data_IF_856318515394
#
_entry.id   IF_856318515394
#
_cell.length_a   1.000
_cell.length_b   1.000
_cell.length_c   1.000
_cell.angle_alpha   90.00
_cell.angle_beta   90.00
_cell.angle_gamma   90.00
#
_symmetry.space_group_name_H-M   'P 1'
#
loop_
_entity.id
_entity.type
_entity.pdbx_description
1 polymer ?
#
# COMPACT_ATOMS: atom_id res chain seq x y z
N UNK A 1 49.99 -16.40 39.41
CA UNK A 1 49.94 -14.73 39.34
C UNK A 1 50.33 -14.67 41.24
N UNK A 2 50.83 -13.23 41.17
CA UNK A 2 51.18 -12.65 42.32
C UNK A 2 50.17 -11.44 43.17
N UNK A 3 49.91 -11.52 44.48
CA UNK A 3 49.46 -11.10 44.94
C UNK A 3 48.38 -9.53 44.62
N UNK A 4 49.28 -8.65 44.13
CA UNK A 4 49.51 -7.52 43.27
C UNK A 4 48.78 -7.32 42.13
N UNK A 5 49.21 -8.17 41.22
CA UNK A 5 48.05 -8.43 40.06
C UNK A 5 46.85 -8.90 40.31
N UNK A 6 46.04 -10.07 41.39
CA UNK A 6 45.18 -10.63 41.88
C UNK A 6 44.44 -9.30 42.31
N UNK A 7 44.75 -8.54 43.36
CA UNK A 7 43.82 -7.40 44.25
C UNK A 7 43.78 -6.43 42.38
N UNK A 8 44.38 -6.23 42.51
CA UNK A 8 43.97 -5.19 40.67
C UNK A 8 43.09 -5.64 39.88
N UNK A 9 43.11 -7.12 39.89
CA UNK A 9 41.39 -7.77 39.02
C UNK A 9 40.25 -8.60 39.75
N UNK A 10 40.47 -7.93 40.94
CA UNK A 10 39.03 -8.62 42.32
C UNK A 10 38.15 -7.59 41.98
N UNK A 11 38.40 -6.09 41.38
CA UNK A 11 37.28 -4.96 40.67
C UNK A 11 36.66 -5.64 39.42
N UNK A 12 37.50 -6.04 38.77
CA UNK A 12 36.84 -6.29 37.40
C UNK A 12 36.58 -8.00 37.45
N UNK A 13 36.85 -9.15 38.39
CA UNK A 13 35.93 -9.92 38.87
C UNK A 13 35.25 -9.99 39.25
N UNK A 14 34.55 -8.70 40.58
CA UNK A 14 33.57 -8.63 41.17
C UNK A 14 32.25 -7.94 39.72
N UNK A 15 32.78 -7.33 39.35
CA UNK A 15 31.89 -6.82 38.06
C UNK A 15 31.80 -7.68 36.60
N UNK A 16 32.33 -8.66 36.64
CA UNK A 16 31.56 -9.64 35.75
C UNK A 16 32.51 -9.19 34.14
N UNK A 17 33.70 -8.46 34.54
CA UNK A 17 34.18 -8.33 33.34
C UNK A 17 35.54 -8.84 32.92
N UNK A 18 35.99 -9.82 33.90
CA UNK A 18 37.07 -10.40 33.37
C UNK A 18 37.21 -11.39 32.46
N UNK A 19 38.37 -11.83 31.59
CA UNK A 19 38.18 -13.17 30.30
C UNK A 19 38.32 -14.48 31.23
N UNK A 20 38.18 -15.60 31.02
CA UNK A 20 37.92 -16.77 31.58
C UNK A 20 38.84 -17.67 31.82
N UNK A 21 40.03 -16.64 30.81
CA UNK A 21 41.53 -17.39 31.27
C UNK A 21 42.14 -16.84 32.29
N UNK A 22 41.67 -15.04 32.50
CA UNK A 22 41.88 -14.42 33.93
C UNK A 22 41.30 -14.79 34.63
N UNK A 23 39.97 -15.47 35.10
CA UNK A 23 39.09 -15.61 35.95
C UNK A 23 39.79 -16.81 36.34
N UNK A 24 40.01 -18.19 35.78
CA UNK A 24 40.34 -19.37 36.17
C UNK A 24 42.04 -18.98 36.68
N UNK A 25 42.78 -18.14 36.40
CA UNK A 25 43.78 -17.55 37.01
C UNK A 25 43.29 -16.80 38.76
N UNK A 26 42.64 -16.24 38.23
CA UNK A 26 42.35 -15.33 39.97
C UNK A 26 42.07 -15.87 40.60
N UNK A 27 40.88 -17.37 40.35
CA UNK A 27 40.42 -17.93 41.46
C UNK A 27 41.35 -18.76 42.01
N UNK A 28 42.34 -19.59 41.14
CA UNK A 28 43.34 -20.19 41.49
C UNK A 28 43.95 -19.80 42.58
N UNK A 29 44.64 -18.33 42.44
CA UNK A 29 45.09 -17.65 43.38
C UNK A 29 44.72 -17.22 44.49
N UNK A 30 43.09 -16.86 44.56
CA UNK A 30 41.88 -17.08 45.85
C UNK A 30 41.69 -18.46 46.52
N UNK A 31 42.36 -19.53 45.88
CA UNK A 31 42.41 -20.60 46.60
C UNK A 31 43.06 -20.66 47.60
N UNK A 32 44.47 -20.23 47.42
CA UNK A 32 45.66 -20.81 48.16
C UNK A 32 46.08 -19.54 48.31
N UNK A 33 45.60 -18.20 48.59
CA UNK A 33 45.92 -16.79 49.07
C UNK A 33 44.87 -16.37 49.68
N UNK A 34 45.08 -16.50 51.25
CA UNK A 34 44.23 -15.74 52.34
C UNK A 34 43.80 -14.49 52.48
N UNK A 35 45.28 -14.09 52.43
CA UNK A 35 45.16 -11.87 52.11
C UNK A 35 44.30 -11.39 51.10
N UNK A 36 44.53 -11.78 49.91
CA UNK A 36 43.39 -12.07 48.66
C UNK A 36 41.95 -12.43 48.97
N UNK A 37 41.92 -13.67 49.34
CA UNK A 37 40.45 -13.68 49.75
C UNK A 37 39.75 -13.17 50.57
N UNK A 38 40.39 -12.94 51.66
CA UNK A 38 39.86 -11.74 52.17
C UNK A 38 39.32 -9.96 52.02
N UNK A 39 40.43 -9.55 51.28
CA UNK A 39 40.71 -8.36 50.76
C UNK A 39 39.01 -8.63 49.74
N UNK A 40 38.83 -9.55 48.80
CA UNK A 40 37.62 -10.04 47.99
C UNK A 40 36.88 -9.82 49.02
N UNK A 41 36.20 -10.64 50.03
CA UNK A 41 35.39 -10.42 51.20
C UNK A 41 34.60 -9.42 51.09
N UNK A 42 36.15 -8.39 51.74
CA UNK A 42 35.73 -7.05 51.98
C UNK A 42 35.27 -6.10 51.14
N UNK A 43 35.56 -5.94 49.63
CA UNK A 43 34.82 -5.77 48.89
C UNK A 43 33.63 -5.96 49.29
N UNK A 44 33.14 -7.21 48.81
CA UNK A 44 32.01 -7.80 48.17
C UNK A 44 31.23 -7.26 49.53
N UNK A 45 31.35 -7.05 51.26
CA UNK A 45 31.02 -6.66 52.24
C UNK A 45 30.46 -5.13 51.70
N UNK A 46 31.30 -4.27 51.72
CA UNK A 46 31.23 -3.01 51.05
C UNK A 46 30.33 -2.93 49.85
N UNK A 47 30.16 -3.54 49.09
CA UNK A 47 28.85 -3.25 47.98
C UNK A 47 27.85 -3.77 49.04
N UNK A 48 27.05 -4.38 49.41
CA UNK A 48 26.15 -5.39 50.07
C UNK A 48 25.33 -4.45 50.77
N UNK A 49 26.73 -3.46 51.50
CA UNK A 49 26.35 -2.68 52.74
C UNK A 49 25.73 -1.20 51.25
N UNK A 50 26.05 -0.76 50.89
CA UNK A 50 26.10 0.16 49.91
C UNK A 50 24.64 -0.40 48.91
N UNK A 51 24.47 -1.67 48.48
CA UNK A 51 23.39 -1.73 47.88
C UNK A 51 22.08 -1.89 49.02
N UNK A 52 22.60 -2.11 50.14
CA UNK A 52 21.36 -1.69 51.43
C UNK A 52 20.67 -0.61 51.27
N UNK A 53 20.99 0.70 50.33
CA UNK A 53 20.11 1.34 50.56
C UNK A 53 18.89 1.54 49.69
N UNK A 54 17.86 2.15 50.12
CA UNK A 54 16.29 2.42 49.73
C UNK A 54 16.38 2.45 48.16
N UNK A 55 15.89 1.13 47.77
CA UNK A 55 15.30 1.41 46.31
C UNK A 55 14.78 2.76 45.77
N UNK A 56 15.29 3.80 45.31
CA UNK A 56 14.79 5.00 44.77
C UNK A 56 14.04 4.41 43.57
N UNK A 57 12.80 4.30 43.40
CA UNK A 57 11.99 4.37 42.59
C UNK A 57 12.32 5.63 41.60
N UNK A 58 12.58 5.18 40.37
CA UNK A 58 12.85 6.26 39.37
C UNK A 58 11.78 6.96 39.41
N UNK A 59 11.54 8.09 38.76
CA UNK A 59 10.29 8.85 38.82
C UNK A 59 9.49 8.54 37.56
N UNK A 60 9.86 7.88 36.82
CA UNK A 60 8.98 7.67 35.54
C UNK A 60 9.59 5.89 35.71
N UNK A 61 8.71 5.11 35.22
CA UNK A 61 8.50 3.83 34.81
C UNK A 61 8.56 3.57 33.70
N UNK A 62 9.28 2.06 33.07
CA UNK A 62 9.41 1.69 32.09
C UNK A 62 8.59 1.74 30.79
N UNK A 63 6.99 1.73 31.40
CA UNK A 63 5.85 2.37 30.52
C UNK A 63 5.77 4.03 30.36
N UNK A 64 6.37 5.22 30.93
CA UNK A 64 6.43 6.43 30.49
C UNK A 64 7.50 6.31 29.54
N UNK A 65 8.75 5.32 29.37
CA UNK A 65 9.88 5.19 27.81
C UNK A 65 9.23 4.76 27.20
N UNK A 66 8.10 3.36 26.91
CA UNK A 66 7.75 2.87 26.05
C UNK A 66 6.08 3.84 25.06
N UNK A 67 5.66 4.42 25.72
CA UNK A 67 4.37 4.96 25.68
C UNK A 67 4.64 6.41 24.11
N UNK A 68 5.89 7.06 24.16
CA UNK A 68 6.45 7.62 23.29
C UNK A 68 6.97 7.23 22.54
N UNK A 69 7.40 5.99 22.30
CA UNK A 69 8.10 5.28 20.80
C UNK A 69 7.66 4.67 20.77
N UNK A 70 6.01 3.99 20.92
CA UNK A 70 4.74 3.14 20.33
C UNK A 70 4.30 4.51 19.38
N UNK A 71 3.75 5.61 20.06
CA UNK A 71 2.95 7.21 19.13
C UNK A 71 4.07 6.75 18.27
N UNK A 72 5.54 7.43 18.43
CA UNK A 72 6.00 7.43 17.16
C UNK A 72 6.01 6.73 15.60
N UNK A 73 6.30 5.43 16.60
CA UNK A 73 6.01 4.17 15.35
C UNK A 73 4.66 3.50 14.49
N UNK A 74 3.66 4.27 15.20
CA UNK A 74 1.83 4.11 14.41
C UNK A 74 2.35 5.76 13.76
N UNK A 75 2.66 6.50 14.15
CA UNK A 75 2.17 7.79 12.99
C UNK A 75 3.73 7.59 11.94
N UNK A 76 5.00 6.92 12.11
CA UNK A 76 5.45 6.41 10.83
C UNK A 76 5.08 5.81 9.99
N UNK A 77 4.59 4.36 10.37
CA UNK A 77 3.90 3.66 9.71
C UNK A 77 2.25 4.13 8.45
N UNK A 78 1.51 5.14 9.04
CA UNK A 78 0.65 5.72 8.57
C UNK A 78 1.28 6.96 7.71
N UNK A 79 2.53 7.45 8.07
CA UNK A 79 3.47 7.99 7.26
C UNK A 79 3.77 7.44 5.52
N UNK A 80 4.36 6.28 5.67
CA UNK A 80 4.71 5.97 4.60
C UNK A 80 3.67 4.90 3.98
N UNK A 81 2.12 4.72 4.72
CA UNK A 81 1.42 4.30 3.80
C UNK A 81 0.56 4.88 3.34
N UNK A 82 0.40 6.39 3.39
CA UNK A 82 -0.25 7.29 2.66
C UNK A 82 0.87 8.10 1.77
N UNK A 83 1.79 8.20 2.83
CA UNK A 83 2.69 9.18 1.79
C UNK A 83 3.20 8.59 0.67
N UNK A 84 3.34 7.64 0.02
CA UNK A 84 3.65 7.73 -1.33
C UNK A 84 3.03 7.30 -2.20
N UNK A 85 1.64 7.87 -1.98
CA UNK A 85 0.65 8.18 -2.74
C UNK A 85 0.30 8.97 -3.43
N UNK A 86 0.98 10.00 -2.19
CA UNK A 86 0.92 11.85 -2.68
C UNK A 86 2.02 12.27 -3.60
N UNK A 87 3.59 10.96 -3.65
CA UNK A 87 4.68 11.32 -4.90
C UNK A 87 4.48 10.54 -5.83
N UNK A 88 2.67 10.13 -6.37
CA UNK A 88 2.87 9.41 -7.80
C UNK A 88 3.21 10.84 -8.63
N UNK A 89 3.95 10.00 -9.70
CA UNK A 89 3.90 11.44 -10.48
C UNK A 89 2.86 11.63 -11.34
N UNK A 90 2.79 13.04 -11.43
CA UNK A 90 1.06 13.62 -12.24
C UNK A 90 1.47 12.69 -14.10
N UNK A 91 2.06 11.78 -14.37
CA UNK A 91 1.92 11.10 -15.44
C UNK A 91 0.96 9.45 -15.21
N UNK A 92 0.90 9.40 -13.96
CA UNK A 92 0.24 8.33 -13.60
C UNK A 92 -1.58 8.87 -13.67
N UNK A 93 -1.96 9.81 -13.44
CA UNK A 93 -2.99 10.06 -13.50
C UNK A 93 -3.78 10.24 -14.81
N UNK A 94 -2.61 10.53 -16.04
CA UNK A 94 -2.84 10.49 -17.47
C UNK A 94 -3.27 8.94 -17.66
N UNK A 95 -2.07 8.35 -17.23
CA UNK A 95 -2.32 7.05 -17.65
C UNK A 95 -3.95 6.29 -17.46
N UNK A 96 -4.75 7.04 -16.02
CA UNK A 96 -5.70 6.21 -15.56
C UNK A 96 -7.04 6.91 -15.86
N UNK A 97 -6.91 7.63 -17.22
CA UNK A 97 -7.78 8.61 -18.22
C UNK A 97 -8.02 7.78 -19.01
N UNK A 98 -6.66 7.66 -19.84
CA UNK A 98 -6.59 6.46 -20.94
C UNK A 98 -7.17 4.89 -20.90
N UNK A 99 -6.94 4.55 -19.57
CA UNK A 99 -7.19 2.86 -19.68
C UNK A 99 -9.14 3.22 -19.84
N UNK A 100 -9.46 3.94 -18.20
CA UNK A 100 -10.98 3.85 -18.26
C UNK A 100 -12.06 4.46 -19.62
N UNK A 101 -11.42 5.14 -20.43
CA UNK A 101 -12.03 5.06 -21.68
C UNK A 101 -11.48 4.42 -22.56
N UNK A 102 -10.46 3.34 -22.77
CA UNK A 102 -10.72 1.92 -23.18
C UNK A 102 -11.35 1.25 -23.10
N UNK A 103 -11.41 0.73 -21.46
CA UNK A 103 -12.14 -0.06 -20.83
C UNK A 103 -14.11 0.17 -21.39
N UNK A 104 -14.26 1.84 -21.31
CA UNK A 104 -15.53 2.09 -21.58
C UNK A 104 -16.10 1.86 -23.11
N UNK A 105 -15.12 1.70 -24.07
CA UNK A 105 -15.38 2.08 -25.67
C UNK A 105 -15.74 0.10 -25.53
N UNK A 106 -14.47 -0.76 -25.07
CA UNK A 106 -14.98 -2.65 -25.58
C UNK A 106 -15.63 -3.10 -24.52
N UNK A 107 -16.11 -2.56 -23.28
CA UNK A 107 -17.35 -3.09 -22.84
C UNK A 107 -18.09 -2.57 -23.25
N UNK A 108 -18.73 -1.04 -23.86
CA UNK A 108 -19.57 -0.62 -24.56
C UNK A 108 -20.04 -1.57 -25.59
N UNK A 109 -19.72 -1.25 -26.74
CA UNK A 109 -19.45 -1.86 -27.94
C UNK A 109 -19.76 -3.48 -27.57
N UNK A 110 -19.66 -4.58 -26.66
CA UNK A 110 -19.98 -5.52 -26.36
C UNK A 110 -21.33 -5.62 -25.70
N UNK A 111 -22.04 -4.43 -24.99
CA UNK A 111 -23.13 -4.84 -24.93
C UNK A 111 -24.48 -4.34 -25.54
N UNK A 112 -24.10 -3.53 -26.39
CA UNK A 112 -25.04 -3.14 -27.92
C UNK A 112 -25.37 -4.50 -28.67
N UNK A 113 -24.11 -5.93 -28.56
CA UNK A 113 -24.65 -6.70 -29.52
C UNK A 113 -25.92 -7.78 -29.11
N UNK A 114 -25.54 -8.00 -27.72
CA UNK A 114 -26.12 -8.97 -27.21
C UNK A 114 -27.61 -8.45 -27.25
N UNK A 115 -28.15 -7.08 -27.16
CA UNK A 115 -29.67 -6.50 -27.38
C UNK A 115 -30.10 -6.11 -28.62
N UNK A 116 -29.68 -6.81 -29.70
CA UNK A 116 -30.46 -6.69 -30.61
C UNK A 116 -31.57 -7.68 -30.43
N UNK A 117 -32.63 -7.15 -30.51
CA UNK A 117 -34.34 -8.65 -30.56
C UNK A 117 -33.99 -9.30 -31.71
N UNK A 118 -34.06 -10.79 -30.98
CA UNK A 118 -33.82 -11.30 -32.39
C UNK A 118 -35.37 -11.20 -33.17
N UNK A 119 -35.38 -10.84 -34.23
CA UNK A 119 -36.01 -10.38 -35.01
C UNK A 119 -37.45 -11.93 -35.62
N UNK A 120 -38.32 -11.85 -34.96
CA UNK A 120 -38.96 -13.47 -34.93
C UNK A 120 -39.00 -13.89 -36.88
N UNK A 121 -39.10 -14.76 -36.80
CA UNK A 121 -38.44 -15.42 -38.11
C UNK A 121 -40.08 -15.29 -39.15
N UNK A 122 -40.31 -14.64 -40.13
CA UNK A 122 -42.05 -14.00 -40.99
C UNK A 122 -42.33 -15.26 -41.04
N UNK A 123 -43.10 -15.58 -40.09
CA UNK A 123 -44.17 -16.96 -40.19
C UNK A 123 -45.78 -15.91 -40.89
N UNK A 124 -45.95 -14.41 -40.18
CA UNK A 124 -47.33 -14.05 -40.10
C UNK A 124 -47.33 -13.09 -41.42
N UNK A 125 -46.81 -13.32 -42.48
CA UNK A 125 -46.74 -12.78 -43.77
C UNK A 125 -48.24 -13.15 -44.77
N UNK A 126 -48.33 -14.57 -44.51
CA UNK A 126 -48.97 -15.37 -45.10
C UNK A 126 -50.53 -15.13 -45.37
N UNK A 127 -51.30 -14.09 -43.90
CA UNK A 127 -52.40 -13.91 -43.71
C UNK A 127 -53.06 -12.56 -44.64
N UNK A 128 -51.71 -11.78 -44.46
CA UNK A 128 -51.98 -10.71 -44.95
C UNK A 128 -51.96 -10.81 -46.57
N UNK A 129 -51.71 -11.09 -47.22
CA UNK A 129 -51.86 -11.27 -48.67
C UNK A 129 -52.94 -12.06 -49.38
N UNK A 130 -53.74 -12.76 -48.67
CA UNK A 130 -55.05 -13.65 -49.16
C UNK A 130 -55.91 -12.07 -48.97
N UNK A 131 -55.62 -11.43 -47.89
CA UNK A 131 -57.06 -10.45 -48.12
C UNK A 131 -56.92 -8.80 -48.56
N UNK A 132 -55.69 -8.97 -49.89
CA UNK A 132 -55.67 -7.65 -50.31
C UNK A 132 -56.07 -7.95 -51.79
N UNK A 133 -56.63 -9.32 -52.51
CA UNK A 133 -56.73 -9.35 -53.76
C UNK A 133 -58.46 -9.53 -53.99
N UNK A 134 -59.11 -8.79 -53.11
CA UNK A 134 -60.90 -8.21 -53.56
C UNK A 134 -60.80 -6.90 -53.75
N UNK A 135 -60.17 -5.80 -53.36
CA UNK A 135 -60.21 -4.80 -53.87
C UNK A 135 -59.43 -3.74 -55.51
N UNK A 136 -60.21 -4.44 -56.59
CA UNK A 136 -60.39 -3.48 -57.73
C UNK A 136 -61.41 -3.40 -58.15
N UNK A 137 -61.73 -2.17 -58.68
CA UNK A 137 -61.34 -0.82 -59.59
C UNK A 137 -61.71 0.44 -59.08
N UNK A 138 -60.98 1.20 -59.06
CA UNK A 138 -61.59 2.83 -58.91
C UNK A 138 -60.81 3.16 -60.28
N UNK A 139 -60.90 3.44 -61.14
CA UNK A 139 -60.48 3.58 -62.48
C UNK A 139 -60.08 5.30 -62.51
N UNK A 140 -60.33 6.10 -61.62
CA UNK A 140 -59.86 7.43 -61.48
C UNK A 140 -58.61 8.44 -61.20
N UNK A 141 -57.42 7.87 -60.99
CA UNK A 141 -56.51 8.80 -60.84
C UNK A 141 -55.36 8.39 -61.95
N UNK A 142 -55.67 8.15 -63.18
CA UNK A 142 -55.09 8.67 -64.45
C UNK A 142 -54.47 9.66 -64.60
N UNK A 143 -55.02 11.05 -64.05
CA UNK A 143 -55.05 12.22 -64.83
C UNK A 143 -54.22 13.35 -64.02
N UNK A 144 -53.59 13.06 -63.09
CA UNK A 144 -52.22 14.03 -62.21
C UNK A 144 -50.92 13.59 -62.21
N UNK A 145 -50.18 13.74 -63.25
CA UNK A 145 -49.40 14.68 -63.49
C UNK A 145 -48.17 14.81 -62.39
N UNK A 146 -46.68 14.75 -62.66
CA UNK A 146 -46.05 14.74 -63.35
C UNK A 146 -44.11 14.13 -62.70
N UNK A 147 -43.80 13.77 -63.40
CA UNK A 147 -42.28 13.77 -64.11
C UNK A 147 -41.52 14.60 -63.16
N UNK A 148 -40.19 14.49 -63.31
CA UNK A 148 -39.37 14.05 -62.13
C UNK A 148 -37.83 15.05 -61.88
N UNK A 149 -36.95 14.50 -61.21
CA UNK A 149 -35.09 14.39 -61.31
C UNK A 149 -34.62 15.99 -61.14
N UNK A 150 -33.64 15.69 -60.56
CA UNK A 150 -32.39 16.96 -60.38
C UNK A 150 -31.76 16.84 -58.89
N UNK A 151 -30.49 16.06 -58.63
CA UNK A 151 -29.02 16.83 -59.06
C UNK A 151 -28.21 17.17 -57.63
N UNK A 152 -27.96 16.33 -56.90
CA UNK A 152 -26.32 16.34 -57.26
C UNK A 152 -25.42 17.42 -56.31
N UNK A 153 -24.24 16.74 -55.94
CA UNK A 153 -23.35 17.61 -55.48
C UNK A 153 -23.44 18.51 -54.37
N UNK A 154 -22.32 19.30 -53.44
CA UNK A 154 -21.13 18.78 -53.09
C UNK A 154 -20.61 19.54 -51.87
N UNK A 155 -19.75 19.22 -50.60
CA UNK A 155 -19.49 19.59 -49.68
C UNK A 155 -17.99 21.04 -49.81
N UNK A 156 -17.97 21.79 -49.57
CA UNK A 156 -17.17 23.00 -49.46
C UNK A 156 -17.29 24.36 -48.14
N UNK A 157 -16.73 24.83 -47.61
CA UNK A 157 -16.47 25.78 -46.98
C UNK A 157 -15.44 25.29 -45.48
N UNK A 158 -14.20 25.92 -45.74
CA UNK A 158 -13.02 26.04 -44.78
C UNK A 158 -12.68 27.32 -44.63
N UNK A 159 -12.70 27.97 -43.61
CA UNK A 159 -12.60 29.30 -43.29
C UNK A 159 -12.25 29.47 -41.32
N UNK A 160 -10.76 29.66 -41.03
CA UNK A 160 -10.33 30.91 -40.89
C UNK A 160 -10.67 32.22 -40.86
N UNK A 161 -10.72 32.51 -39.34
CA UNK A 161 -9.57 33.56 -38.89
C UNK A 161 -9.49 33.57 -37.64
N UNK A 162 -8.57 34.18 -36.12
CA UNK A 162 -8.19 35.52 -35.75
C UNK A 162 -8.89 35.98 -35.09
N UNK A 163 -8.23 36.22 -34.13
CA UNK A 163 -7.16 37.50 -33.52
C UNK A 163 -7.18 37.73 -32.21
N UNK A 164 -5.66 37.24 -31.88
CA UNK A 164 -4.59 38.43 -31.63
C UNK A 164 -5.60 39.69 -30.38
#
# INVERSE_FOLDING_TARGET
MDCRSATRLISAYLDDELASDREALLNEHLSSCGSCQAEMIALKQTMVAMGARENISPAFTLADIESPAAERQARRGWALGFGWFSLAPRWVTVLGAVVAIFVGAVGGIGLHAVNQPTRPPAASRAVSDILSLGASDDPLADLIAERPSGSSTAPGGRGQEGRL
#
